data_IF_193709556699
#
_entry.id   IF_193709556699
#
_cell.length_a   1.000
_cell.length_b   1.000
_cell.length_c   1.000
_cell.angle_alpha   90.00
_cell.angle_beta   90.00
_cell.angle_gamma   90.00
#
_symmetry.space_group_name_H-M   'P 1'
#
loop_
_entity.id
_entity.type
_entity.pdbx_description
1 polymer ?
#
# COMPACT_ATOMS: atom_id res chain seq x y z
N UNK A 1 15.50 -26.29 7.63
CA UNK A 1 14.18 -25.88 8.01
C UNK A 1 13.71 -24.45 7.90
N UNK A 2 14.42 -23.57 6.13
CA UNK A 2 14.06 -22.33 6.11
C UNK A 2 12.86 -22.21 6.56
N UNK A 3 12.38 -21.34 7.54
CA UNK A 3 11.19 -20.53 7.20
C UNK A 3 10.77 -19.91 6.10
N UNK A 4 10.32 -20.40 5.17
CA UNK A 4 9.73 -19.30 3.93
C UNK A 4 8.70 -18.06 4.46
N UNK A 5 9.27 -16.85 4.11
CA UNK A 5 8.78 -15.82 5.07
C UNK A 5 7.42 -15.43 3.63
N UNK A 6 6.39 -15.97 3.96
CA UNK A 6 4.98 -15.59 3.39
C UNK A 6 5.04 -14.05 2.99
N UNK A 7 5.01 -13.68 1.67
CA UNK A 7 4.46 -12.35 1.22
C UNK A 7 3.60 -11.44 1.79
N UNK A 8 3.98 -10.30 1.75
CA UNK A 8 2.99 -9.36 3.12
C UNK A 8 1.24 -9.61 2.11
N UNK A 9 0.29 -9.42 2.97
CA UNK A 9 -1.20 -9.44 2.49
C UNK A 9 -1.77 -8.13 2.34
N UNK A 10 -2.75 -7.39 1.95
CA UNK A 10 -3.29 -6.61 1.23
C UNK A 10 -4.32 -6.07 2.50
N UNK A 11 -4.60 -6.92 3.00
CA UNK A 11 -5.05 -7.08 4.78
C UNK A 11 -4.02 -6.54 5.81
N UNK A 12 -3.17 -7.17 5.64
CA UNK A 12 -1.84 -6.75 6.77
C UNK A 12 -1.36 -4.51 6.23
N UNK A 13 -0.84 -4.84 4.83
CA UNK A 13 -0.65 -3.77 4.58
C UNK A 13 -1.80 -2.72 4.96
N UNK A 14 -3.09 -2.68 5.12
CA UNK A 14 -4.01 -2.06 5.18
C UNK A 14 -4.26 -1.22 6.63
N UNK A 15 -4.53 -2.73 7.33
CA UNK A 15 -3.88 -2.33 8.74
C UNK A 15 -2.71 -1.59 9.03
N UNK A 16 -1.58 -1.80 8.54
CA UNK A 16 -0.49 -0.82 9.03
C UNK A 16 -0.40 0.22 8.51
N UNK A 17 -0.95 0.52 7.19
CA UNK A 17 -1.42 2.17 6.57
C UNK A 17 -2.30 2.58 7.58
N UNK A 18 -3.07 2.28 8.35
CA UNK A 18 -4.67 2.76 9.13
C UNK A 18 -3.77 2.99 10.42
N UNK A 19 -2.97 2.34 10.88
CA UNK A 19 -1.99 2.64 11.90
C UNK A 19 -1.08 3.02 12.10
N UNK A 20 -0.77 3.97 10.74
CA UNK A 20 -0.23 5.14 10.72
C UNK A 20 -1.02 6.82 10.32
N UNK A 21 -2.23 6.14 10.68
CA UNK A 21 -3.01 7.29 10.47
C UNK A 21 -3.65 7.35 8.94
N UNK A 22 -3.35 6.70 8.18
CA UNK A 22 -3.77 6.41 6.56
C UNK A 22 -5.40 6.58 6.56
N UNK A 23 -6.00 6.92 5.58
CA UNK A 23 -7.28 6.13 5.33
C UNK A 23 -6.96 4.88 3.84
N UNK A 24 -7.15 4.05 3.95
CA UNK A 24 -6.83 3.00 3.25
C UNK A 24 -7.43 2.14 2.38
N UNK A 25 -7.43 1.55 1.12
CA UNK A 25 -8.36 1.15 -0.07
C UNK A 25 -7.21 -0.33 -0.74
N UNK A 26 -8.08 -0.74 -1.32
CA UNK A 26 -7.53 -2.01 -2.47
C UNK A 26 -7.94 -1.44 -4.15
N UNK A 27 -7.79 -1.12 -4.88
CA UNK A 27 -7.94 -0.44 -5.76
C UNK A 27 -8.00 -2.02 -6.81
N UNK A 28 -8.60 -1.65 -8.29
CA UNK A 28 -9.24 -2.57 -8.79
C UNK A 28 -7.96 -3.45 -9.47
N UNK A 29 -7.28 -3.26 -9.34
CA UNK A 29 -5.88 -3.84 -9.98
C UNK A 29 -5.06 -4.80 -8.79
N UNK A 30 -5.65 -4.57 -8.03
CA UNK A 30 -4.74 -4.48 -6.53
C UNK A 30 -4.05 -4.22 -5.76
N UNK A 31 -3.64 -3.20 -6.06
CA UNK A 31 -2.54 -1.89 -5.09
C UNK A 31 -3.31 -1.77 -3.96
N UNK A 32 -2.61 -1.19 -3.53
CA UNK A 32 -2.73 -1.32 -1.74
C UNK A 32 -2.35 0.26 -1.71
N UNK A 33 -3.36 1.02 -0.98
CA UNK A 33 -3.05 2.71 -1.00
C UNK A 33 -3.81 2.72 0.16
N UNK A 34 -2.43 3.50 0.72
CA UNK A 34 -2.66 4.41 2.13
C UNK A 34 -2.21 5.82 1.69
N UNK A 35 -3.30 6.40 2.04
CA UNK A 35 -3.14 8.43 1.76
C UNK A 35 -3.67 8.88 2.90
N UNK A 36 -2.88 10.57 3.33
CA UNK A 36 -3.61 11.37 4.32
C UNK A 36 -3.54 12.14 3.83
N UNK A 37 -4.54 12.57 4.11
CA UNK A 37 -4.47 14.36 3.31
C UNK A 37 -3.98 15.66 4.11
N UNK A 38 -3.68 16.43 3.04
CA UNK A 38 -2.85 17.40 3.53
C UNK A 38 -4.33 18.28 3.52
N UNK A 39 -3.51 19.80 4.78
CA UNK A 39 -4.08 20.84 4.71
C UNK A 39 -4.67 21.91 3.69
N UNK A 40 -3.64 21.45 2.74
CA UNK A 40 -3.30 22.61 1.52
C UNK A 40 -4.07 21.80 -0.03
N UNK A 41 -4.34 22.12 -0.56
CA UNK A 41 -5.29 21.09 -1.50
C UNK A 41 -3.93 20.97 -2.60
N UNK A 42 -4.03 19.55 -3.66
CA UNK A 42 -2.93 19.43 -4.08
C UNK A 42 -2.82 18.20 -4.82
N UNK A 43 -1.97 17.77 -4.98
CA UNK A 43 -1.28 16.43 -5.68
C UNK A 43 -0.80 15.68 -4.03
N UNK A 44 -0.75 14.68 -3.92
CA UNK A 44 -0.01 13.77 -2.63
C UNK A 44 1.46 13.93 -3.41
N UNK A 45 2.11 13.73 -2.67
CA UNK A 45 3.91 13.52 -2.22
C UNK A 45 3.44 11.80 -2.35
N UNK A 46 4.29 11.35 -3.79
CA UNK A 46 4.20 9.58 -3.56
C UNK A 46 4.96 8.65 -3.08
N UNK A 47 5.29 7.88 -2.67
CA UNK A 47 6.24 6.98 -2.22
C UNK A 47 5.52 5.37 -2.34
N UNK A 48 6.71 4.55 -2.65
CA UNK A 48 5.81 2.90 -2.87
C UNK A 48 6.62 2.24 -2.95
N UNK A 49 6.11 0.48 -3.08
CA UNK A 49 7.39 -0.76 -3.76
C UNK A 49 6.13 -1.76 -4.21
N UNK A 50 6.63 -2.74 -4.46
CA UNK A 50 5.54 -3.44 -4.18
C UNK A 50 5.63 -4.71 -3.20
N UNK A 51 4.70 -5.91 -3.10
CA UNK A 51 4.15 -6.46 -2.03
C UNK A 51 4.50 -7.93 -2.46
N UNK A 52 4.12 -8.47 -3.97
CA UNK A 52 4.84 -9.78 -4.29
C UNK A 52 6.15 -9.61 -4.00
N UNK A 53 6.45 -11.61 -4.28
CA UNK A 53 7.99 -11.70 -4.66
C UNK A 53 8.03 -12.91 -5.35
N UNK A 54 9.21 -13.68 -5.39
CA UNK A 54 9.48 -14.41 -6.40
C UNK A 54 9.37 -15.88 -5.49
N UNK A 55 9.46 -17.42 -5.81
CA UNK A 55 9.27 -18.46 -5.19
C UNK A 55 11.07 -18.65 -4.39
N UNK A 56 11.13 -18.48 -2.97
CA UNK A 56 12.61 -18.47 -2.77
C UNK A 56 12.70 -17.29 -2.67
N UNK A 57 12.33 -16.07 -2.78
CA UNK A 57 12.43 -14.71 -2.59
C UNK A 57 12.81 -14.54 -1.01
N UNK A 58 13.66 -13.01 -1.08
CA UNK A 58 13.50 -12.42 0.56
C UNK A 58 12.39 -11.45 1.26
N UNK A 59 12.96 -11.49 2.51
CA UNK A 59 11.83 -10.39 2.89
C UNK A 59 11.84 -9.33 3.11
N UNK A 60 12.95 -8.35 2.02
CA UNK A 60 12.89 -7.07 2.01
C UNK A 60 12.81 -6.71 0.30
N UNK A 61 13.00 -7.22 -0.32
CA UNK A 61 12.86 -6.93 -2.05
C UNK A 61 11.32 -6.99 -1.37
N UNK A 62 10.80 -5.31 -2.52
CA UNK A 62 9.59 -4.64 -2.45
C UNK A 62 9.31 -4.07 -1.32
N UNK A 63 9.01 -5.14 -0.01
CA UNK A 63 8.31 -5.20 1.16
C UNK A 63 9.16 -3.71 2.09
N UNK A 64 10.14 -3.82 2.33
CA UNK A 64 11.05 -3.06 2.81
C UNK A 64 10.85 -1.41 2.55
N UNK A 65 10.46 -1.20 0.94
CA UNK A 65 10.27 -0.02 0.52
C UNK A 65 8.93 0.89 1.13
N UNK A 66 7.76 -0.12 1.13
CA UNK A 66 6.34 0.00 1.78
C UNK A 66 6.69 0.21 2.88
N UNK A 67 7.04 -0.67 3.94
CA UNK A 67 7.13 -0.85 5.33
C UNK A 67 8.29 1.08 5.53
N UNK A 68 8.76 1.49 5.11
CA UNK A 68 9.89 2.23 5.08
C UNK A 68 8.78 3.84 4.96
N UNK A 69 7.96 3.38 4.04
CA UNK A 69 6.85 4.64 3.50
C UNK A 69 6.12 4.66 4.46
N UNK A 70 5.54 3.34 5.06
CA UNK A 70 4.60 3.75 6.08
C UNK A 70 5.10 4.49 7.27
N UNK A 71 6.07 3.74 8.06
CA UNK A 71 7.00 4.30 8.68
C UNK A 71 6.77 5.68 8.92
N UNK A 72 7.49 5.96 8.05
CA UNK A 72 8.28 7.95 7.12
C UNK A 72 6.63 8.31 7.50
N UNK A 73 5.92 8.69 7.17
CA UNK A 73 4.30 8.65 7.32
C UNK A 73 4.00 9.06 9.33
N UNK A 74 4.10 7.65 9.58
CA UNK A 74 3.85 8.01 11.00
C UNK A 74 4.57 8.76 11.61
N UNK A 75 5.61 9.00 11.57
CA UNK A 75 6.57 9.55 12.13
C UNK A 75 6.32 11.17 11.63
N UNK A 76 6.07 11.57 10.69
CA UNK A 76 6.09 12.68 10.10
C UNK A 76 5.00 12.86 10.89
N UNK A 77 3.66 12.37 11.60
CA UNK A 77 2.56 12.81 12.27
C UNK A 77 2.89 12.98 13.58
N UNK A 78 3.70 12.01 14.00
CA UNK A 78 4.30 12.08 15.28
C UNK A 78 4.87 13.50 15.52
N UNK A 79 5.73 13.79 15.03
CA UNK A 79 6.88 15.15 14.88
C UNK A 79 5.62 16.39 14.71
N UNK A 80 4.83 15.97 13.53
CA UNK A 80 3.61 17.55 13.33
C UNK A 80 3.10 17.51 14.91
N UNK A 81 2.47 16.37 15.32
CA UNK A 81 1.98 16.32 16.42
C UNK A 81 2.21 16.59 17.84
N UNK A 82 3.68 16.35 18.20
CA UNK A 82 4.23 17.38 18.73
C UNK A 82 4.82 18.56 18.65
N UNK A 83 4.51 18.77 17.10
CA UNK A 83 5.19 20.62 16.99
C UNK A 83 4.10 21.26 17.47
N UNK A 84 2.64 20.96 17.09
CA UNK A 84 1.30 21.58 17.27
C UNK A 84 0.58 21.16 18.64
N UNK A 85 1.86 20.68 19.45
CA UNK A 85 1.17 20.40 21.03
C UNK A 85 0.06 19.23 21.30
N UNK A 86 -0.51 18.72 20.38
CA UNK A 86 -1.23 17.42 19.96
C UNK A 86 -1.21 16.47 20.78
N UNK A 87 0.58 16.43 21.20
CA UNK A 87 1.31 15.32 22.16
C UNK A 87 2.45 15.89 22.89
N UNK A 88 2.85 15.70 23.62
CA UNK A 88 4.19 15.47 24.32
C UNK A 88 5.28 14.56 23.67
N UNK A 89 6.44 14.96 23.83
CA UNK A 89 7.61 13.92 23.15
C UNK A 89 7.52 12.13 24.06
N UNK A 90 7.07 12.76 24.71
CA UNK A 90 7.15 11.63 26.02
C UNK A 90 6.03 10.46 25.76
N UNK A 91 4.70 11.31 25.08
CA UNK A 91 3.60 10.17 24.78
C UNK A 91 3.71 9.52 23.35
N UNK A 92 4.29 10.33 22.53
CA UNK A 92 4.86 9.74 21.36
C UNK A 92 5.74 8.90 21.40
N UNK A 93 6.86 9.22 22.23
CA UNK A 93 8.06 7.76 22.44
C UNK A 93 7.00 6.43 22.82
N UNK A 94 5.93 6.44 24.18
CA UNK A 94 5.52 5.64 24.81
C UNK A 94 4.01 5.03 23.85
N UNK A 95 4.08 5.30 23.10
CA UNK A 95 3.39 4.72 22.20
C UNK A 95 3.17 2.86 22.15
N UNK A 96 1.78 2.09 22.91
CA UNK A 96 2.36 0.59 23.14
C UNK A 96 2.56 -0.10 21.47
N UNK A 97 3.37 -0.87 21.33
CA UNK A 97 2.80 -1.59 20.07
C UNK A 97 1.80 -2.47 20.27
N UNK A 98 1.18 -2.49 19.25
CA UNK A 98 -0.34 -3.35 18.93
C UNK A 98 0.31 -4.20 18.78
N UNK A 99 0.31 -5.79 19.96
CA UNK A 99 1.01 -7.26 19.37
C UNK A 99 -0.03 -7.70 18.15
N UNK A 100 -1.38 -6.92 17.83
CA UNK A 100 -1.72 -7.88 16.46
C UNK A 100 -1.62 -7.48 15.11
N UNK A 101 -0.36 -6.04 15.15
CA UNK A 101 0.26 -5.25 14.35
C UNK A 101 1.43 -5.55 14.57
N UNK A 102 1.69 -5.50 15.50
CA UNK A 102 3.67 -5.89 15.56
C UNK A 102 4.28 -4.34 15.14
N UNK A 103 3.52 -3.40 15.95
CA UNK A 103 3.86 -1.87 15.37
C UNK A 103 2.68 -1.20 16.35
N UNK A 104 3.60 0.39 16.31
CA UNK A 104 2.59 1.12 17.42
C UNK A 104 1.58 1.57 16.55
N UNK A 105 0.35 1.71 17.24
CA UNK A 105 -1.06 2.44 16.15
C UNK A 105 -0.83 3.77 17.09
N UNK A 106 -1.33 4.64 15.85
CA UNK A 106 -1.47 6.28 16.35
C UNK A 106 -2.76 6.15 16.75
N UNK A 107 -2.50 6.86 18.22
CA UNK A 107 -4.17 7.21 19.07
C UNK A 107 -5.37 7.68 17.91
N UNK A 108 -6.40 7.17 18.28
CA UNK A 108 -7.22 7.76 17.25
C UNK A 108 -8.03 8.75 16.96
N UNK A 109 -7.83 10.03 18.35
CA UNK A 109 -7.76 11.45 18.53
C UNK A 109 -7.23 12.03 17.63
N UNK A 110 -5.87 11.63 17.20
CA UNK A 110 -4.72 12.62 16.06
C UNK A 110 -5.78 12.61 14.52
N UNK A 111 -5.72 13.57 14.40
CA UNK A 111 -6.21 14.08 12.93
C UNK A 111 -5.26 14.24 12.10
N UNK A 112 -4.53 12.98 11.63
CA UNK A 112 -3.50 13.30 10.97
C UNK A 112 -3.87 13.88 9.76
N UNK A 113 -4.74 14.31 8.91
CA UNK A 113 -5.03 15.14 8.04
C UNK A 113 -4.68 16.94 8.33
N UNK A 114 -5.61 17.14 9.65
CA UNK A 114 -5.18 18.18 10.25
C UNK A 114 -3.89 18.67 10.76
N UNK A 115 -3.12 17.83 10.74
CA UNK A 115 -1.28 18.19 11.18
C UNK A 115 0.05 18.26 9.99
N UNK A 116 -0.79 17.23 8.86
CA UNK A 116 0.45 17.31 7.83
C UNK A 116 -0.58 18.75 6.38
N UNK A 117 0.68 19.37 6.38
CA UNK A 117 0.11 20.63 5.13
C UNK A 117 0.17 19.82 3.79
N UNK A 118 1.01 18.90 3.04
CA UNK A 118 0.52 18.52 1.76
C UNK A 118 0.10 16.95 2.70
N UNK A 119 -0.63 16.40 1.06
CA UNK A 119 -1.01 15.20 1.09
C UNK A 119 -0.06 14.11 0.88
N UNK A 120 0.37 13.04 1.51
CA UNK A 120 0.92 11.80 1.14
C UNK A 120 0.37 10.41 0.80
N UNK A 121 1.02 9.86 0.19
CA UNK A 121 0.62 8.42 -0.49
C UNK A 121 1.42 7.45 -0.66
N UNK A 122 1.18 6.41 0.19
CA UNK A 122 1.91 4.95 0.27
C UNK A 122 1.08 4.01 -0.68
N UNK A 123 2.03 3.26 -1.37
CA UNK A 123 1.38 2.00 -2.31
C UNK A 123 2.08 0.83 -2.26
N UNK A 124 1.36 0.17 -2.30
CA UNK A 124 1.48 -1.01 -2.23
C UNK A 124 1.51 -1.78 -3.86
N UNK A 125 2.53 -1.79 -4.51
CA UNK A 125 1.80 -2.42 -6.07
C UNK A 125 1.67 -3.71 -5.98
N UNK A 126 0.94 -4.31 -6.80
CA UNK A 126 0.95 -5.57 -7.32
C UNK A 126 1.16 -5.95 -8.15
N UNK A 127 2.04 -7.66 -8.14
CA UNK A 127 2.39 -8.20 -9.48
C UNK A 127 3.36 -7.31 -9.99
N UNK A 128 4.68 -6.67 -9.57
CA UNK A 128 5.79 -5.83 -10.33
C UNK A 128 6.58 -7.32 -10.71
N UNK A 129 6.89 -8.36 -9.77
CA UNK A 129 7.62 -9.64 -10.38
C UNK A 129 7.35 -9.95 -11.99
N UNK A 130 5.91 -10.54 -11.48
CA UNK A 130 5.28 -10.84 -13.00
C UNK A 130 5.32 -12.40 -13.42
N UNK A 131 5.54 -12.71 -12.08
CA UNK A 131 6.12 -14.54 -12.25
C UNK A 131 4.88 -15.69 -12.34
N UNK A 132 3.10 -14.93 -12.65
CA UNK A 132 2.23 -15.86 -12.36
C UNK A 132 2.24 -16.00 -14.04
N UNK A 133 1.78 -14.35 -14.87
CA UNK A 133 1.20 -13.91 -15.75
C UNK A 133 2.14 -13.78 -16.87
N UNK A 134 3.07 -13.75 -16.49
CA UNK A 134 4.81 -12.75 -17.30
C UNK A 134 4.32 -11.17 -17.39
N UNK A 135 3.30 -10.80 -16.51
CA UNK A 135 3.24 -9.70 -16.69
C UNK A 135 3.71 -8.42 -15.87
N UNK A 136 5.10 -8.25 -16.10
CA UNK A 136 6.00 -7.77 -14.99
C UNK A 136 5.21 -6.13 -14.53
N UNK A 137 5.05 -5.22 -13.67
CA UNK A 137 4.54 -4.09 -13.42
C UNK A 137 3.45 -3.63 -13.54
N UNK A 138 2.48 -4.99 -13.33
CA UNK A 138 1.09 -4.86 -13.48
C UNK A 138 0.48 -3.50 -12.96
N UNK A 139 0.80 -3.78 -11.48
CA UNK A 139 -0.04 -2.41 -10.77
C UNK A 139 0.66 -0.97 -11.15
N UNK A 140 1.90 -1.08 -11.30
CA UNK A 140 2.34 0.75 -11.72
C UNK A 140 1.88 0.88 -12.60
N UNK A 141 2.02 -0.29 -13.34
CA UNK A 141 0.94 0.25 -15.02
C UNK A 141 -0.32 0.40 -15.29
N UNK A 142 -1.13 -0.03 -14.51
CA UNK A 142 -2.33 0.63 -14.51
C UNK A 142 -2.52 1.76 -14.02
N UNK A 143 -1.40 2.36 -12.46
CA UNK A 143 -1.83 3.91 -12.14
C UNK A 143 -1.17 4.51 -13.10
N UNK A 144 -0.42 3.98 -13.61
CA UNK A 144 0.25 5.12 -15.08
C UNK A 144 -0.69 5.41 -16.43
N UNK A 145 -2.01 4.28 -16.37
CA UNK A 145 -2.41 4.57 -17.69
C UNK A 145 -1.70 3.81 -18.53
N UNK A 146 -1.10 2.87 -18.56
CA UNK A 146 -0.29 1.84 -19.84
C UNK A 146 -1.06 0.27 -19.75
N UNK A 147 -1.73 -0.04 -18.78
CA UNK A 147 -1.74 -1.05 -19.20
C UNK A 147 -3.25 -1.48 -19.88
N UNK A 148 -4.23 -0.88 -19.90
CA UNK A 148 -5.06 -1.45 -21.23
C UNK A 148 -4.64 -1.30 -22.61
N UNK A 149 -3.57 -1.14 -23.06
CA UNK A 149 -2.54 -0.89 -24.10
C UNK A 149 -2.02 -2.35 -24.51
N UNK A 150 -1.78 -2.89 -22.85
CA UNK A 150 -1.05 -4.12 -23.30
C UNK A 150 -1.59 -5.67 -23.75
N UNK A 151 -2.90 -5.70 -23.53
CA UNK A 151 -3.50 -6.70 -23.73
C UNK A 151 -3.49 -8.03 -21.73
N UNK A 152 -2.48 -6.74 -21.17
CA UNK A 152 -2.21 -7.97 -20.08
C UNK A 152 -3.29 -8.44 -18.94
N UNK A 153 -4.94 -7.76 -19.37
CA UNK A 153 -6.16 -8.59 -18.61
C UNK A 153 -6.24 -9.58 -19.13
N UNK A 154 -6.31 -9.88 -20.40
CA UNK A 154 -6.41 -11.54 -21.28
C UNK A 154 -5.39 -12.07 -21.23
N UNK A 155 -3.91 -11.90 -20.51
CA UNK A 155 -2.90 -13.21 -20.30
C UNK A 155 -3.29 -14.02 -19.24
N UNK A 156 -2.61 -15.23 -19.48
CA UNK A 156 -3.20 -16.40 -19.16
C UNK A 156 -2.36 -17.21 -18.61
N UNK A 157 -2.36 -17.55 -16.90
CA UNK A 157 -1.30 -18.27 -16.32
C UNK A 157 -1.17 -19.69 -16.81
N UNK A 158 -0.50 -20.47 -16.25
CA UNK A 158 -0.06 -22.12 -16.37
C UNK A 158 -1.28 -22.69 -16.31
N UNK A 159 -2.36 -22.51 -16.08
CA UNK A 159 -3.48 -23.63 -15.36
C UNK A 159 -4.52 -22.71 -16.90
N UNK A 160 -4.31 -21.66 -17.02
CA UNK A 160 -5.26 -21.05 -18.52
C UNK A 160 -5.67 -20.02 -18.02
N UNK A 161 -5.95 -20.12 -16.54
CA UNK A 161 -6.76 -18.61 -15.71
C UNK A 161 -6.49 -17.24 -16.47
N UNK A 162 -7.06 -16.34 -17.07
CA UNK A 162 -6.92 -14.92 -17.15
C UNK A 162 -6.63 -14.26 -15.89
N UNK A 163 -6.05 -13.11 -16.26
CA UNK A 163 -5.32 -12.14 -15.53
C UNK A 163 -6.78 -12.06 -14.85
N UNK A 164 -8.10 -11.62 -15.51
CA UNK A 164 -9.30 -10.62 -14.89
C UNK A 164 -10.04 -11.45 -13.99
N UNK A 165 -9.47 -13.44 -14.48
CA UNK A 165 -10.30 -13.98 -13.81
C UNK A 165 -9.99 -13.84 -12.35
N UNK A 166 -8.66 -13.67 -12.02
CA UNK A 166 -7.42 -14.12 -11.36
C UNK A 166 -8.03 -13.00 -9.98
N UNK A 167 -7.94 -11.44 -10.72
CA UNK A 167 -8.43 -10.16 -9.77
C UNK A 167 -9.69 -10.89 -9.50
N UNK A 168 -10.73 -10.95 -10.20
CA UNK A 168 -12.61 -11.44 -9.52
C UNK A 168 -12.26 -12.28 -8.58
N UNK A 169 -11.38 -13.35 -8.89
CA UNK A 169 -11.19 -14.32 -7.10
C UNK A 169 -11.13 -13.66 -6.13
N UNK A 170 -9.69 -12.93 -6.36
CA UNK A 170 -9.41 -11.43 -4.98
C UNK A 170 -10.12 -10.62 -4.51
N UNK A 171 -11.36 -10.61 -5.58
CA UNK A 171 -12.53 -9.40 -4.75
C UNK A 171 -11.91 -8.11 -4.99
N UNK A 172 -11.09 -7.93 -6.53
CA UNK A 172 -10.38 -7.35 -7.34
C UNK A 172 -11.20 -7.21 -8.79
N UNK A 173 -11.00 -6.34 -9.97
CA UNK A 173 -11.38 -6.78 -11.11
C UNK A 173 -13.00 -5.71 -11.42
N UNK A 174 -13.53 -4.95 -10.95
CA UNK A 174 -14.52 -4.03 -10.88
C UNK A 174 -14.13 -3.29 -11.96
N UNK A 175 -15.11 -3.98 -13.60
CA UNK A 175 -14.80 -3.25 -14.77
C UNK A 175 -14.93 -2.09 -14.66
N UNK A 176 -15.86 -1.26 -13.76
CA UNK A 176 -16.32 0.25 -13.56
C UNK A 176 -14.92 0.77 -13.10
N UNK A 177 -14.65 0.30 -11.92
CA UNK A 177 -13.22 1.18 -11.49
C UNK A 177 -11.89 0.38 -12.20
N UNK A 178 -11.69 -0.32 -13.08
CA UNK A 178 -10.83 -1.32 -13.82
C UNK A 178 -10.68 0.33 -15.36
N UNK A 179 -11.62 0.66 -15.64
CA UNK A 179 -11.86 1.65 -16.88
C UNK A 179 -11.63 3.37 -15.78
N UNK A 180 -12.14 3.18 -14.65
CA UNK A 180 -11.67 4.65 -13.97
C UNK A 180 -9.97 4.54 -13.87
N UNK A 181 -9.34 3.79 -13.71
CA UNK A 181 -7.83 3.48 -14.10
C UNK A 181 -7.28 3.60 -15.02
N UNK A 182 -7.90 3.75 -15.84
CA UNK A 182 -7.78 4.01 -17.40
C UNK A 182 -7.35 2.48 -18.39
N UNK A 183 -7.65 1.34 -17.51
CA UNK A 183 -7.37 0.10 -17.76
C UNK A 183 -9.02 -0.45 -18.80
#
# INVERSE_FOLDING_TARGET
>A
MTAHVPPLSPAQLKAWMQAAGMDSWVDAIGNVHGRVEGSLPGPATFTGSHYDTVVDGGKYDGALGIIAGIAAVKALVLEAAVARGALTREEAARLPVDPALGTTALPTTLNASALLRRSLRVVGFADEEGVRFQSTYLGSRALAGSLAASGALDARDGAGVTLREALAAEGAGDEAALRALGV
#
